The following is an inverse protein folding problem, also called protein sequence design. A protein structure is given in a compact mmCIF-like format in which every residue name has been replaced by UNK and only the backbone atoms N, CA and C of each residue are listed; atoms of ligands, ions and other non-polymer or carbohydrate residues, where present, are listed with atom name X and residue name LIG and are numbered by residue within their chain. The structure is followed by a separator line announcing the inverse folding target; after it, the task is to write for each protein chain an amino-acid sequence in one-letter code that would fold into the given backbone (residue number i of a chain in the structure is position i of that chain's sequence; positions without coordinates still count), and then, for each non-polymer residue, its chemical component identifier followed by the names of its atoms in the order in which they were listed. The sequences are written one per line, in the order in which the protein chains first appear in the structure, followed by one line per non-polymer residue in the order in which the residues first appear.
data_IF_492540169025
#
_entry.id   IF_492540169025
#
_cell.length_a   1.000
_cell.length_b   1.000
_cell.length_c   1.000
_cell.angle_alpha   90.00
_cell.angle_beta   90.00
_cell.angle_gamma   90.00
#
_symmetry.space_group_name_H-M   'P 1'
#
loop_
_entity.id
_entity.type
_entity.pdbx_description
1 polymer ?
#
# COMPACT_ATOMS: atom_id res chain seq x y z
N UNK A 1 -36.66 13.56 -7.05
CA UNK A 1 -35.90 14.10 -5.69
C UNK A 1 -35.03 12.46 -4.94
N UNK A 2 -35.88 12.09 -3.86
CA UNK A 2 -35.16 11.04 -3.15
C UNK A 2 -34.98 9.81 -4.04
N UNK A 3 -35.30 9.37 -5.11
CA UNK A 3 -34.84 8.35 -6.22
C UNK A 3 -33.48 8.97 -6.48
N UNK A 4 -32.88 10.14 -6.87
CA UNK A 4 -31.70 10.81 -7.27
C UNK A 4 -30.94 10.34 -6.02
N UNK A 5 -31.13 11.52 -5.00
CA UNK A 5 -30.37 10.57 -3.79
C UNK A 5 -29.83 9.25 -3.29
N UNK A 6 -30.92 8.69 -4.02
CA UNK A 6 -31.02 6.69 -3.50
C UNK A 6 -29.65 6.14 -4.46
N UNK A 7 -29.77 6.47 -5.66
CA UNK A 7 -28.75 6.67 -6.83
C UNK A 7 -27.16 7.25 -6.50
N UNK A 8 -27.23 8.19 -5.54
CA UNK A 8 -25.79 8.99 -5.12
C UNK A 8 -25.24 8.60 -4.33
N UNK A 9 -26.47 8.15 -2.98
CA UNK A 9 -25.94 7.08 -1.90
C UNK A 9 -25.13 5.71 -2.10
N UNK A 10 -26.25 5.04 -3.37
CA UNK A 10 -25.40 3.78 -3.52
C UNK A 10 -24.13 3.72 -4.66
N UNK A 11 -23.99 5.12 -5.23
CA UNK A 11 -22.90 5.54 -5.77
C UNK A 11 -21.52 5.89 -4.87
N UNK A 12 -21.87 6.38 -4.14
CA UNK A 12 -20.95 6.77 -2.46
C UNK A 12 -20.21 5.53 -1.67
N UNK A 13 -21.29 4.25 -2.03
CA UNK A 13 -20.94 3.36 -1.36
C UNK A 13 -19.26 2.50 -1.92
N UNK A 14 -19.40 2.76 -2.74
CA UNK A 14 -18.36 2.15 -4.03
C UNK A 14 -17.05 3.38 -3.59
N UNK A 15 -17.08 4.45 -2.95
CA UNK A 15 -16.08 5.37 -3.01
C UNK A 15 -15.77 4.99 -1.28
N UNK A 16 -16.59 4.16 -0.22
CA UNK A 16 -16.31 4.29 1.15
C UNK A 16 -17.01 5.29 1.79
N UNK A 17 -17.79 6.27 1.42
CA UNK A 17 -18.15 7.31 1.65
C UNK A 17 -19.63 6.86 2.21
N UNK A 18 -19.89 7.13 3.42
CA UNK A 18 -21.18 7.21 4.05
C UNK A 18 -21.84 8.13 3.99
N UNK A 19 -22.82 8.15 3.50
CA UNK A 19 -24.24 8.72 3.33
C UNK A 19 -25.43 9.12 4.77
N UNK A 20 -25.48 10.44 4.90
CA UNK A 20 -27.28 10.07 5.52
C UNK A 20 -27.96 11.20 5.78
N UNK A 21 -28.82 11.31 4.40
CA UNK A 21 -29.84 12.38 4.48
C UNK A 21 -30.73 12.95 5.35
N UNK A 22 -30.71 13.79 5.63
CA UNK A 22 -31.91 14.38 7.03
C UNK A 22 -32.83 16.04 6.14
N UNK A 23 -34.05 15.46 6.31
CA UNK A 23 -35.21 16.66 5.97
C UNK A 23 -35.11 17.74 7.16
N UNK A 24 -35.76 18.72 6.97
CA UNK A 24 -35.85 20.15 7.51
C UNK A 24 -36.05 20.05 8.94
N UNK A 25 -37.02 18.79 9.25
CA UNK A 25 -36.72 18.45 10.73
C UNK A 25 -36.17 17.20 11.26
N UNK A 26 -35.09 17.57 10.78
CA UNK A 26 -34.18 16.35 11.07
C UNK A 26 -33.98 14.50 11.58
N UNK A 27 -35.45 14.36 10.18
CA UNK A 27 -35.96 13.04 10.01
C UNK A 27 -35.11 12.16 8.94
N UNK A 28 -34.67 11.50 9.05
CA UNK A 28 -33.78 10.49 8.35
C UNK A 28 -34.64 10.40 7.00
N UNK A 29 -34.09 10.99 5.69
CA UNK A 29 -34.71 9.97 4.93
C UNK A 29 -34.27 8.97 3.98
N UNK A 30 -32.95 8.68 4.00
CA UNK A 30 -32.16 8.21 3.11
C UNK A 30 -30.84 8.08 4.01
N UNK A 31 -30.71 6.75 3.71
CA UNK A 31 -29.09 6.83 3.96
C UNK A 31 -28.38 5.71 2.97
N UNK A 32 -26.59 5.56 2.65
CA UNK A 32 -26.66 3.98 2.21
C UNK A 32 -25.42 2.92 2.75
N UNK A 33 -25.33 2.06 2.23
CA UNK A 33 -24.59 0.79 3.27
C UNK A 33 -23.47 1.08 3.79
N UNK A 34 -22.27 1.96 3.56
CA UNK A 34 -21.29 2.21 4.13
C UNK A 34 -21.60 3.03 5.15
N UNK A 35 -22.67 3.68 5.31
CA UNK A 35 -23.23 4.33 7.12
C UNK A 35 -23.66 2.91 7.28
N UNK A 36 -24.52 2.17 7.12
CA UNK A 36 -24.32 1.44 8.19
C UNK A 36 -23.01 0.53 8.79
N UNK A 37 -21.86 0.43 7.23
CA UNK A 37 -20.56 -0.29 7.83
C UNK A 37 -19.60 0.29 8.89
N UNK A 38 -20.16 2.11 8.60
CA UNK A 38 -19.47 2.69 9.40
C UNK A 38 -19.84 3.18 10.49
N UNK A 39 -21.38 3.09 11.12
CA UNK A 39 -22.09 2.99 11.86
C UNK A 39 -23.09 1.55 12.30
N UNK A 40 -22.33 0.63 12.62
CA UNK A 40 -23.08 -0.64 12.87
C UNK A 40 -24.03 -0.74 14.17
N UNK A 41 -24.22 0.22 15.13
CA UNK A 41 -25.42 0.41 16.14
C UNK A 41 -26.55 1.14 15.10
N UNK A 42 -26.68 1.15 14.17
CA UNK A 42 -27.97 1.40 13.25
C UNK A 42 -28.38 0.34 12.63
N UNK A 43 -27.68 -0.48 12.09
CA UNK A 43 -28.08 -1.77 11.27
C UNK A 43 -28.89 -2.54 11.44
N UNK A 44 -29.83 -2.59 11.09
CA UNK A 44 -31.58 -3.19 11.46
C UNK A 44 -32.55 -2.01 12.50
N UNK A 45 -32.45 -0.87 12.86
CA UNK A 45 -32.73 0.10 13.42
C UNK A 45 -33.06 1.37 12.80
N UNK A 46 -32.24 2.03 12.11
CA UNK A 46 -32.96 3.04 11.31
C UNK A 46 -33.70 3.03 9.96
N UNK A 47 -34.56 3.82 9.92
CA UNK A 47 -35.89 3.83 9.05
C UNK A 47 -35.86 5.05 8.64
N UNK A 48 -36.80 5.25 7.47
CA UNK A 48 -37.38 6.73 6.98
C UNK A 48 -38.27 7.37 8.17
N UNK A 49 -37.96 8.58 8.19
CA UNK A 49 -39.00 8.99 9.10
C UNK A 49 -38.44 9.11 10.43
N UNK A 50 -37.32 8.35 10.78
CA UNK A 50 -36.36 8.52 12.25
C UNK A 50 -35.66 9.61 12.44
N UNK A 51 -36.23 10.17 13.76
CA UNK A 51 -35.27 11.24 14.35
C UNK A 51 -34.35 11.17 14.55
N UNK A 52 -33.33 12.36 13.91
CA UNK A 52 -31.75 12.43 14.26
C UNK A 52 -31.41 11.95 15.51
N UNK A 53 -32.44 13.02 16.66
CA UNK A 53 -31.84 12.03 18.06
C UNK A 53 -31.98 10.95 18.79
N UNK A 54 -32.14 10.06 17.77
CA UNK A 54 -32.72 8.26 17.84
C UNK A 54 -31.10 7.86 17.72
N UNK A 55 -30.87 8.44 16.64
CA UNK A 55 -29.76 8.20 16.07
C UNK A 55 -28.46 8.15 17.11
N UNK A 56 -28.40 9.75 17.42
CA UNK A 56 -27.21 10.01 18.41
C UNK A 56 -27.51 8.99 20.07
N UNK A 57 -28.79 9.00 20.19
CA UNK A 57 -29.02 8.01 21.07
C UNK A 57 -28.02 6.84 21.32
N UNK A 58 -28.05 6.14 20.24
CA UNK A 58 -27.65 5.07 20.07
C UNK A 58 -26.02 5.11 19.63
N UNK A 59 -25.81 6.13 18.95
CA UNK A 59 -24.71 6.48 19.39
C UNK A 59 -23.93 6.47 20.20
N UNK A 60 -24.25 7.41 20.83
CA UNK A 60 -23.64 7.42 21.92
C UNK A 60 -23.53 6.04 23.58
N UNK A 61 -24.98 5.49 23.08
CA UNK A 61 -24.95 4.33 24.36
C UNK A 61 -24.24 3.43 24.36
N UNK A 62 -23.45 3.42 23.14
CA UNK A 62 -22.71 2.29 22.71
C UNK A 62 -21.05 2.89 22.85
N UNK A 63 -21.08 3.99 23.48
CA UNK A 63 -19.77 4.59 23.97
C UNK A 63 -19.39 5.22 24.72
N UNK A 64 -20.47 5.58 25.43
CA UNK A 64 -20.86 6.26 26.96
C UNK A 64 -20.11 5.57 27.99
N UNK A 65 -19.24 5.45 28.70
CA UNK A 65 -18.32 5.06 29.83
C UNK A 65 -20.03 4.82 31.29
N UNK A 66 -20.19 4.23 32.05
CA UNK A 66 -21.27 3.85 32.93
C UNK A 66 -21.70 5.33 33.54
N UNK A 67 -20.24 5.59 33.93
CA UNK A 67 -20.29 7.16 34.94
C UNK A 67 -20.77 8.13 33.85
N UNK A 68 -20.74 8.72 32.70
CA UNK A 68 -20.94 9.19 31.71
C UNK A 68 -22.66 9.31 31.28
N UNK A 69 -23.03 7.92 31.56
CA UNK A 69 -24.37 7.66 30.87
C UNK A 69 -26.02 8.68 31.34
N UNK A 70 -25.54 8.80 32.85
CA UNK A 70 -26.80 9.52 33.42
C UNK A 70 -26.44 11.06 32.68
N UNK A 71 -25.48 11.53 31.27
CA UNK A 71 -25.83 12.84 30.91
C UNK A 71 -25.63 12.83 29.62
N UNK A 72 -26.32 11.37 29.42
CA UNK A 72 -26.53 11.15 27.93
C UNK A 72 -27.53 12.17 27.35
N UNK A 73 -28.26 12.63 27.88
CA UNK A 73 -29.43 13.97 27.59
C UNK A 73 -28.28 14.96 26.97
N UNK A 74 -27.64 15.45 27.86
CA UNK A 74 -27.26 16.46 27.30
C UNK A 74 -25.57 16.33 26.33
N UNK A 75 -25.19 15.19 25.83
CA UNK A 75 -24.79 14.83 24.45
C UNK A 75 -25.51 14.69 23.53
N UNK A 76 -26.68 14.28 23.71
CA UNK A 76 -27.66 14.69 22.47
C UNK A 76 -27.77 15.76 22.15
N UNK A 77 -28.07 16.50 23.13
CA UNK A 77 -28.85 18.00 22.71
C UNK A 77 -27.74 18.60 22.04
N UNK A 78 -26.08 18.52 22.50
CA UNK A 78 -25.03 19.23 22.28
C UNK A 78 -24.70 18.57 21.03
N UNK A 79 -25.00 17.38 20.45
CA UNK A 79 -25.28 16.69 19.17
C UNK A 79 -25.79 17.37 18.08
N UNK A 80 -27.34 17.70 18.13
CA UNK A 80 -28.24 18.10 17.40
C UNK A 80 -28.02 20.11 17.46
N UNK A 81 -27.32 20.27 18.22
CA UNK A 81 -26.57 21.64 18.02
C UNK A 81 -25.49 21.99 17.09
N UNK A 82 -25.02 20.90 17.16
CA UNK A 82 -23.62 20.48 16.16
C UNK A 82 -24.47 20.59 14.68
N UNK A 83 -25.30 19.18 14.33
CA UNK A 83 -25.89 19.04 13.75
C UNK A 83 -26.75 20.40 12.67
N UNK A 84 -27.44 21.04 13.72
CA UNK A 84 -27.79 22.84 12.95
C UNK A 84 -26.42 23.08 12.76
N UNK A 85 -25.60 23.44 13.49
CA UNK A 85 -25.14 24.86 13.44
C UNK A 85 -23.43 24.72 12.43
N UNK A 86 -23.51 23.04 12.04
CA UNK A 86 -21.89 22.63 11.60
C UNK A 86 -22.04 23.25 9.89
N UNK A 87 -21.31 23.95 9.95
CA UNK A 87 -20.44 24.36 7.99
C UNK A 87 -19.26 24.06 8.04
N UNK A 88 -18.69 23.46 8.68
CA UNK A 88 -16.78 22.78 8.20
C UNK A 88 -16.92 21.55 9.24
N UNK A 89 -16.03 20.60 7.99
CA UNK A 89 -16.03 19.40 8.55
C UNK A 89 -14.68 19.53 9.65
N UNK A 90 -15.25 17.99 10.34
CA UNK A 90 -14.42 17.69 11.58
C UNK A 90 -14.22 16.80 11.86
N UNK A 91 -13.05 16.22 12.53
CA UNK A 91 -12.99 14.39 12.49
C UNK A 91 -12.84 14.42 14.26
N UNK A 92 -13.32 12.74 14.13
CA UNK A 92 -13.14 12.16 15.38
C UNK A 92 -13.01 10.73 15.26
N UNK A 93 -12.65 10.04 16.20
CA UNK A 93 -11.78 8.68 16.21
C UNK A 93 -13.20 7.91 16.52
N UNK A 94 -13.26 6.85 15.74
CA UNK A 94 -14.63 5.77 15.56
C UNK A 94 -14.09 4.68 15.56
N UNK A 95 -13.88 3.77 16.38
CA UNK A 95 -13.78 2.33 16.61
C UNK A 95 -12.27 2.26 15.95
N UNK A 96 -11.92 1.68 15.29
CA UNK A 96 -10.16 1.48 14.90
C UNK A 96 -9.80 2.51 13.56
N UNK A 97 -10.77 3.25 13.22
CA UNK A 97 -10.45 4.67 12.90
C UNK A 97 -10.65 5.99 12.64
N UNK A 98 -10.25 6.92 11.91
CA UNK A 98 -10.66 8.47 12.04
C UNK A 98 -11.74 8.60 11.38
N UNK A 99 -12.48 8.92 11.31
CA UNK A 99 -13.73 9.60 10.27
C UNK A 99 -14.05 11.07 10.38
N UNK A 100 -13.68 11.01 8.70
CA UNK A 100 -14.48 13.14 8.61
C UNK A 100 -15.64 12.72 8.17
N UNK A 101 -16.40 14.03 8.73
CA UNK A 101 -17.40 14.57 8.89
C UNK A 101 -18.13 15.64 8.33
N UNK A 102 -18.85 15.63 6.76
CA UNK A 102 -18.69 16.71 6.42
C UNK A 102 -20.27 17.22 7.32
N UNK A 103 -21.20 18.24 6.37
CA UNK A 103 -22.33 18.88 6.72
C UNK A 103 -22.88 19.47 5.79
N UNK A 104 -23.83 19.44 4.60
CA UNK A 104 -24.18 20.07 4.18
C UNK A 104 -25.50 20.43 3.82
N UNK A 105 -26.01 22.00 4.11
CA UNK A 105 -27.23 22.31 4.37
C UNK A 105 -28.26 22.33 2.96
N UNK A 106 -29.05 21.53 2.53
CA UNK A 106 -30.00 22.01 1.65
C UNK A 106 -30.90 22.82 1.56
N UNK A 107 -31.22 24.23 2.70
CA UNK A 107 -31.94 24.71 3.02
C UNK A 107 -33.49 24.42 3.18
N UNK A 108 -34.64 24.74 2.81
CA UNK A 108 -35.74 24.09 3.44
C UNK A 108 -35.85 22.95 3.25
N UNK A 109 -35.30 22.14 2.52
CA UNK A 109 -35.23 20.40 1.59
C UNK A 109 -34.43 19.62 2.86
N UNK A 110 -33.43 20.59 3.56
CA UNK A 110 -33.13 19.53 4.93
C UNK A 110 -31.36 19.55 5.00
N UNK A 111 -30.51 18.46 5.10
CA UNK A 111 -29.51 18.13 5.63
C UNK A 111 -28.47 16.91 5.12
N UNK A 112 -27.44 17.11 3.72
CA UNK A 112 -27.21 15.88 4.22
C UNK A 112 -25.75 16.18 4.77
N UNK A 113 -25.45 14.57 5.03
CA UNK A 113 -24.20 14.73 6.10
C UNK A 113 -23.34 13.24 5.25
N UNK A 114 -21.86 13.85 5.24
CA UNK A 114 -21.35 12.66 4.77
C UNK A 114 -20.18 12.33 5.41
N UNK A 115 -19.53 11.06 5.52
CA UNK A 115 -18.28 10.68 5.98
C UNK A 115 -17.43 9.76 5.53
N UNK A 116 -16.27 10.18 5.76
CA UNK A 116 -15.04 9.33 5.41
C UNK A 116 -13.95 8.93 6.11
N UNK A 117 -13.21 8.07 6.20
CA UNK A 117 -12.63 7.01 6.56
C UNK A 117 -11.03 7.95 6.24
N UNK A 118 -10.25 8.44 7.21
CA UNK A 118 -9.36 9.18 6.77
C UNK A 118 -8.03 8.78 7.31
N UNK A 119 -7.67 8.00 8.63
CA UNK A 119 -6.71 6.67 8.68
C UNK A 119 -7.27 5.91 9.36
N UNK A 120 -6.67 4.53 9.51
CA UNK A 120 -6.58 3.54 9.95
C UNK A 120 -6.39 3.97 11.66
N UNK A 121 -6.79 3.56 12.41
CA UNK A 121 -5.78 3.22 14.01
C UNK A 121 -5.30 1.90 13.83
N UNK A 122 -4.32 1.51 14.37
CA UNK A 122 -3.68 0.70 14.02
C UNK A 122 -4.44 -0.71 14.25
N UNK A 123 -5.57 -1.40 13.14
CA UNK A 123 -5.27 -3.18 13.78
C UNK A 123 -6.31 -3.61 12.15
N UNK A 124 -5.59 -4.89 11.87
CA UNK A 124 -5.34 -5.18 10.87
C UNK A 124 -6.87 -5.95 9.84
N UNK A 125 -6.90 -5.69 8.59
CA UNK A 125 -7.67 -7.01 7.99
C UNK A 125 -9.10 -7.10 6.78
N UNK A 126 -8.26 -7.12 5.52
CA UNK A 126 -9.15 -7.64 4.58
C UNK A 126 -10.56 -7.52 4.16
N UNK A 127 -10.59 -7.11 2.79
CA UNK A 127 -11.55 -7.50 1.65
C UNK A 127 -13.06 -7.74 1.82
N UNK A 128 -13.56 -6.48 0.97
CA UNK A 128 -14.38 -7.84 0.20
C UNK A 128 -15.28 -6.59 -0.80
N UNK A 129 -15.23 -6.91 -2.27
CA UNK A 129 -16.56 -7.12 -2.78
C UNK A 129 -16.76 -6.90 -4.26
N UNK A 130 -17.02 -8.07 -4.90
CA UNK A 130 -17.10 -7.94 -6.87
C UNK A 130 -18.20 -6.98 -7.28
N UNK A 131 -18.19 -6.75 -8.43
CA UNK A 131 -19.55 -6.00 -9.35
C UNK A 131 -20.75 -6.02 -9.45
N UNK A 132 -21.62 -5.37 -9.09
CA UNK A 132 -23.14 -5.86 -9.64
C UNK A 132 -23.80 -4.90 -10.21
N UNK A 133 -24.20 -4.87 -11.62
CA UNK A 133 -24.75 -4.24 -12.64
C UNK A 133 -26.01 -3.37 -12.17
N UNK A 134 -26.38 -2.06 -12.31
CA UNK A 134 -26.65 -1.28 -12.37
C UNK A 134 -27.52 -0.07 -13.48
N UNK A 135 -28.79 -0.33 -13.94
CA UNK A 135 -29.04 0.61 -15.18
C UNK A 135 -29.36 2.09 -14.82
N UNK A 136 -29.20 3.23 -15.72
CA UNK A 136 -29.56 4.57 -15.72
C UNK A 136 -30.19 4.99 -16.83
N UNK A 137 -30.67 6.38 -16.48
CA UNK A 137 -31.27 6.88 -17.91
C UNK A 137 -30.98 8.42 -18.27
N UNK A 138 -31.26 8.40 -19.30
CA UNK A 138 -30.86 10.09 -20.23
C UNK A 138 -31.06 11.08 -19.71
N UNK A 139 -30.00 11.75 -19.65
CA UNK A 139 -30.15 13.26 -19.50
C UNK A 139 -29.67 13.93 -17.94
N UNK A 140 -28.03 14.07 -18.17
CA UNK A 140 -27.78 14.91 -16.43
C UNK A 140 -28.43 15.54 -16.09
N UNK A 141 -29.29 15.24 -15.23
CA UNK A 141 -29.63 16.62 -14.09
C UNK A 141 -28.71 17.42 -13.58
N UNK A 142 -29.38 19.22 -13.79
CA UNK A 142 -28.29 20.04 -13.32
C UNK A 142 -27.81 19.88 -11.90
N UNK A 143 -28.62 19.10 -11.23
CA UNK A 143 -28.10 18.46 -9.67
C UNK A 143 -26.85 17.21 -9.84
N UNK A 144 -26.88 16.35 -11.01
CA UNK A 144 -25.75 15.69 -10.52
C UNK A 144 -24.81 16.16 -11.14
N UNK A 145 -24.88 17.43 -11.95
CA UNK A 145 -23.73 17.80 -12.67
C UNK A 145 -22.78 18.58 -11.65
N UNK A 146 -23.31 19.33 -10.75
CA UNK A 146 -23.55 20.15 -10.01
C UNK A 146 -22.41 19.63 -8.83
N UNK A 147 -23.12 18.21 -8.35
CA UNK A 147 -23.21 17.28 -7.60
C UNK A 147 -21.20 16.89 -7.86
N UNK A 148 -21.09 16.46 -9.15
CA UNK A 148 -19.65 15.83 -9.77
C UNK A 148 -18.80 16.82 -10.02
N UNK A 149 -19.65 18.02 -10.22
CA UNK A 149 -18.96 19.67 -10.25
C UNK A 149 -17.89 19.80 -8.72
N UNK A 150 -18.39 19.71 -7.87
CA UNK A 150 -18.21 20.10 -6.25
C UNK A 150 -17.22 19.06 -5.95
N UNK A 151 -16.65 17.86 -6.80
CA UNK A 151 -15.48 16.82 -6.21
C UNK A 151 -14.06 17.29 -6.70
N UNK A 152 -13.64 17.28 -6.02
CA UNK A 152 -12.33 17.53 -5.36
C UNK A 152 -11.59 16.53 -6.58
N UNK A 153 -11.93 15.18 -6.74
CA UNK A 153 -10.98 14.65 -7.77
C UNK A 153 -11.65 14.81 -9.01
N UNK A 154 -10.61 14.75 -10.12
CA UNK A 154 -10.94 15.06 -11.59
C UNK A 154 -11.50 14.24 -12.04
N UNK A 155 -13.12 14.95 -12.57
CA UNK A 155 -13.62 13.46 -13.28
C UNK A 155 -13.82 14.12 -14.74
N UNK A 156 -13.72 13.13 -15.32
CA UNK A 156 -13.83 13.05 -17.41
C UNK A 156 -15.40 11.67 -17.06
N UNK A 157 -15.43 12.63 -18.29
CA UNK A 157 -16.68 11.26 -18.62
C UNK A 157 -16.72 11.27 -20.50
N UNK A 158 -16.71 10.38 -20.98
CA UNK A 158 -16.72 9.66 -22.08
C UNK A 158 -17.79 9.03 -22.64
N UNK A 159 -18.36 9.34 -24.08
CA UNK A 159 -19.07 8.54 -24.60
C UNK A 159 -18.75 7.23 -25.12
N UNK A 160 -19.40 6.03 -25.63
CA UNK A 160 -19.27 5.21 -26.12
C UNK A 160 -17.80 4.27 -27.43
N UNK A 161 -17.38 5.84 -27.90
CA UNK A 161 -15.67 5.50 -28.52
C UNK A 161 -14.75 6.32 -27.67
N UNK A 162 -14.80 6.36 -26.40
CA UNK A 162 -14.16 7.14 -25.71
C UNK A 162 -13.84 8.91 -26.03
N UNK A 163 -14.51 9.21 -26.44
CA UNK A 163 -14.25 10.62 -26.79
C UNK A 163 -15.29 11.24 -25.27
N UNK A 164 -14.57 12.45 -25.02
CA UNK A 164 -15.02 12.91 -23.86
C UNK A 164 -15.85 13.71 -24.53
N UNK A 165 -16.58 13.81 -23.56
CA UNK A 165 -18.19 14.92 -23.63
C UNK A 165 -18.19 15.66 -22.46
N UNK A 166 -18.01 15.53 -21.64
CA UNK A 166 -17.62 16.56 -20.04
C UNK A 166 -16.76 15.80 -19.68
N UNK A 167 -16.28 17.55 -18.20
CA UNK A 167 -15.30 17.12 -17.60
C UNK A 167 -15.41 18.18 -16.49
N UNK A 168 -15.09 18.24 -15.14
CA UNK A 168 -15.35 19.12 -14.29
C UNK A 168 -14.38 19.72 -13.93
N UNK A 169 -14.37 21.20 -13.38
CA UNK A 169 -12.99 21.88 -12.82
C UNK A 169 -11.79 21.27 -12.12
N UNK A 170 -11.98 20.42 -11.16
CA UNK A 170 -11.10 19.58 -10.66
C UNK A 170 -10.12 18.96 -11.80
N UNK A 171 -10.87 18.03 -13.16
CA UNK A 171 -9.87 17.36 -14.04
C UNK A 171 -9.49 18.67 -15.32
N UNK A 172 -9.97 19.64 -14.87
CA UNK A 172 -9.93 20.83 -16.14
C UNK A 172 -8.32 21.36 -15.28
N UNK A 173 -8.25 21.47 -14.42
CA UNK A 173 -7.18 21.85 -13.40
C UNK A 173 -6.04 21.25 -13.50
N UNK A 174 -6.15 20.13 -13.45
CA UNK A 174 -5.31 19.11 -13.52
C UNK A 174 -4.25 18.46 -15.01
N UNK A 175 -5.41 19.16 -15.83
CA UNK A 175 -4.84 18.49 -17.27
C UNK A 175 -4.58 20.31 -18.14
N UNK A 176 -4.64 20.74 -17.28
CA UNK A 176 -4.39 22.63 -17.81
C UNK A 176 -5.00 22.66 -18.91
N UNK A 177 -6.39 22.26 -18.96
CA UNK A 177 -7.39 22.76 -19.80
C UNK A 177 -8.23 24.13 -19.76
N UNK A 178 -9.01 25.08 -20.84
CA UNK A 178 -9.37 26.38 -20.50
C UNK A 178 -11.16 25.80 -20.26
N UNK A 179 -11.35 24.92 -20.63
CA UNK A 179 -13.14 24.50 -20.34
C UNK A 179 -13.19 23.39 -20.65
N UNK A 180 -14.22 22.60 -20.46
CA UNK A 180 -14.82 21.29 -20.72
C UNK A 180 -15.05 21.23 -22.56
N UNK A 181 -15.49 22.23 -23.14
CA UNK A 181 -15.66 22.23 -24.18
C UNK A 181 -14.73 21.95 -25.23
N UNK A 182 -13.25 22.33 -24.66
CA UNK A 182 -12.00 22.24 -25.28
C UNK A 182 -11.46 20.64 -25.74
N UNK A 183 -12.64 20.07 -24.68
CA UNK A 183 -11.98 18.31 -24.55
C UNK A 183 -12.76 17.64 -25.46
N UNK A 184 -14.03 18.20 -26.01
CA UNK A 184 -15.45 18.20 -26.67
C UNK A 184 -14.33 16.68 -27.59
N UNK A 185 -14.83 15.34 -27.97
CA UNK A 185 -14.67 14.71 -29.38
C UNK A 185 -13.33 14.33 -29.52
N UNK A 186 -12.22 14.34 -28.02
CA UNK A 186 -10.98 14.37 -27.95
C UNK A 186 -11.39 13.09 -26.69
N UNK A 187 -10.09 11.87 -27.34
CA UNK A 187 -9.87 10.41 -26.78
C UNK A 187 -8.91 10.82 -25.27
N UNK A 188 -8.83 10.35 -24.34
CA UNK A 188 -7.91 10.69 -23.12
C UNK A 188 -6.45 10.64 -23.39
N UNK A 189 -5.92 9.97 -24.53
CA UNK A 189 -4.76 9.50 -24.83
C UNK A 189 -4.39 11.00 -25.06
N UNK A 190 -5.26 11.57 -26.42
CA UNK A 190 -4.74 13.18 -27.05
C UNK A 190 -5.23 14.20 -25.98
N UNK A 191 -5.64 13.93 -24.83
CA UNK A 191 -5.64 15.16 -23.99
C UNK A 191 -4.97 14.73 -22.84
N UNK A 192 -4.03 13.67 -22.76
CA UNK A 192 -2.94 13.13 -21.92
C UNK A 192 -1.73 14.09 -22.76
N UNK A 193 -1.81 13.58 -23.81
CA UNK A 193 -0.55 14.11 -25.32
C UNK A 193 -0.55 16.14 -25.14
N UNK A 194 -1.91 16.39 -25.15
CA UNK A 194 -1.85 17.99 -25.19
C UNK A 194 -1.66 18.25 -23.43
N UNK A 195 -1.17 17.33 -22.86
CA UNK A 195 -1.04 17.72 -21.69
C UNK A 195 0.48 18.36 -21.45
N UNK A 196 1.07 17.51 -21.79
CA UNK A 196 2.56 17.81 -22.06
C UNK A 196 3.24 18.35 -23.69
N UNK A 197 2.44 19.09 -24.02
CA UNK A 197 2.72 19.68 -25.02
C UNK A 197 3.72 20.85 -25.33
N UNK A 198 4.12 21.31 -24.32
CA UNK A 198 5.12 22.28 -23.84
C UNK A 198 6.27 21.42 -23.11
N UNK A 199 6.21 20.59 -22.90
CA UNK A 199 7.39 19.79 -22.74
C UNK A 199 8.29 18.53 -23.43
N UNK A 200 9.67 18.82 -23.57
CA UNK A 200 9.84 17.70 -24.43
C UNK A 200 9.54 16.66 -23.94
N UNK A 201 9.23 15.90 -25.34
CA UNK A 201 9.26 14.02 -24.45
C UNK A 201 10.39 13.26 -23.77
N UNK A 202 9.95 13.06 -23.13
CA UNK A 202 10.04 12.78 -21.29
C UNK A 202 10.04 11.34 -21.21
N UNK A 203 11.03 10.19 -20.63
CA UNK A 203 10.81 9.31 -20.52
C UNK A 203 9.53 8.76 -19.83
N UNK A 204 8.87 9.68 -19.08
CA UNK A 204 7.98 9.13 -17.98
C UNK A 204 6.57 9.61 -19.17
N UNK A 205 6.41 10.60 -20.19
CA UNK A 205 5.78 10.91 -21.39
C UNK A 205 5.76 9.63 -22.20
N UNK A 206 6.68 9.00 -22.12
CA UNK A 206 6.68 7.99 -23.13
C UNK A 206 6.17 6.61 -22.90
N UNK A 207 6.48 6.59 -21.37
CA UNK A 207 5.69 5.18 -20.06
C UNK A 207 4.32 5.84 -20.07
N UNK A 208 3.79 6.78 -19.91
CA UNK A 208 2.56 7.03 -19.59
C UNK A 208 1.44 6.57 -21.14
N UNK A 209 2.20 7.07 -22.05
CA UNK A 209 1.76 6.45 -23.59
C UNK A 209 1.62 5.48 -23.88
N UNK A 210 2.62 4.05 -23.72
CA UNK A 210 2.75 2.70 -23.28
C UNK A 210 1.43 2.49 -22.16
N UNK A 211 1.39 3.19 -21.21
CA UNK A 211 0.55 2.72 -20.14
C UNK A 211 -1.07 2.88 -20.59
N UNK A 212 -1.46 3.81 -21.35
CA UNK A 212 -2.44 4.09 -22.24
C UNK A 212 -2.84 3.37 -23.24
N UNK A 213 -1.71 3.05 -23.80
CA UNK A 213 -2.04 1.95 -25.19
C UNK A 213 -2.50 0.25 -24.35
N UNK A 214 -1.98 -0.18 -23.49
CA UNK A 214 -2.17 -1.21 -23.14
C UNK A 214 -3.03 -1.23 -22.47
N UNK A 215 -3.88 -0.46 -21.48
CA UNK A 215 -5.23 -0.14 -21.06
C UNK A 215 -6.45 0.17 -21.78
N UNK A 216 -6.12 0.32 -22.95
CA UNK A 216 -7.32 0.12 -24.18
C UNK A 216 -7.38 -1.28 -24.48
N UNK A 217 -6.63 -2.30 -24.29
CA UNK A 217 -6.62 -3.72 -24.19
C UNK A 217 -7.35 -4.67 -22.64
N UNK A 218 -6.96 -3.96 -21.76
CA UNK A 218 -7.51 -4.60 -20.48
C UNK A 218 -8.23 -3.62 -19.88
N UNK A 219 -9.53 -3.49 -19.01
CA UNK A 219 -10.03 -2.77 -18.18
C UNK A 219 -10.05 -2.97 -16.96
N UNK A 220 -10.44 -2.26 -16.21
CA UNK A 220 -11.21 -1.63 -14.70
C UNK A 220 -10.25 -1.44 -13.78
N UNK A 221 -9.07 -1.76 -13.69
CA UNK A 221 -8.00 -1.75 -12.52
C UNK A 221 -7.08 -0.40 -12.66
N UNK A 222 -6.83 0.40 -11.45
CA UNK A 222 -6.69 1.76 -11.35
C UNK A 222 -4.68 1.47 -11.86
N UNK A 223 -4.53 2.89 -12.54
CA UNK A 223 -3.13 2.59 -12.99
C UNK A 223 -2.84 3.87 -12.38
N UNK A 224 -1.59 4.48 -12.52
CA UNK A 224 -0.87 5.88 -12.59
C UNK A 224 -0.01 6.28 -14.02
N UNK A 225 -0.37 7.82 -13.83
CA UNK A 225 0.35 8.27 -14.90
C UNK A 225 0.90 9.58 -14.58
N UNK A 226 2.20 9.94 -14.83
CA UNK A 226 3.01 10.78 -14.68
C UNK A 226 2.32 12.14 -15.65
N UNK A 227 2.86 13.23 -14.88
CA UNK A 227 2.10 14.71 -15.70
C UNK A 227 3.47 15.83 -15.28
N UNK A 228 3.33 16.45 -16.10
CA UNK A 228 3.72 17.51 -16.30
C UNK A 228 4.37 18.26 -14.95
N UNK A 229 5.52 18.65 -14.99
CA UNK A 229 6.26 19.71 -13.84
C UNK A 229 6.40 18.23 -12.32
N UNK A 230 6.68 17.19 -12.60
CA UNK A 230 6.08 15.97 -11.57
C UNK A 230 5.63 15.37 -10.79
N UNK A 231 4.30 15.66 -11.20
CA UNK A 231 2.91 15.55 -10.64
C UNK A 231 2.82 14.15 -10.86
N UNK A 232 1.73 13.66 -10.51
CA UNK A 232 1.33 12.26 -10.62
C UNK A 232 0.05 11.78 -10.44
N UNK A 233 -0.83 11.16 -11.60
CA UNK A 233 -2.39 10.99 -10.98
C UNK A 233 -3.00 9.44 -11.43
N UNK A 234 -3.27 9.36 -10.26
CA UNK A 234 -4.39 8.01 -10.74
C UNK A 234 -5.73 7.83 -11.05
N UNK A 235 -5.29 7.10 -11.99
CA UNK A 235 -6.84 7.12 -13.07
C UNK A 235 -7.53 6.07 -12.62
N UNK A 236 -8.47 5.82 -12.72
CA UNK A 236 -9.92 4.55 -12.43
C UNK A 236 -11.09 5.08 -13.21
N UNK A 237 -11.16 4.50 -14.37
CA UNK A 237 -11.94 3.76 -14.82
C UNK A 237 -13.15 3.10 -14.10
N UNK A 238 -14.57 3.76 -14.67
CA UNK A 238 -15.41 3.42 -14.27
C UNK A 238 -16.69 3.27 -15.45
N UNK A 239 -16.36 2.02 -15.76
CA UNK A 239 -17.60 1.82 -16.93
C UNK A 239 -18.74 1.78 -16.68
N UNK A 240 -19.73 2.28 -17.13
CA UNK A 240 -20.91 2.40 -17.33
C UNK A 240 -21.88 0.94 -18.14
N UNK A 241 -22.68 -0.02 -17.29
CA UNK A 241 -22.58 -1.18 -18.25
C UNK A 241 -23.81 -0.76 -19.30
N UNK A 242 -23.45 -0.76 -20.66
CA UNK A 242 -24.63 -1.28 -21.66
C UNK A 242 -25.73 -0.23 -22.26
N UNK A 243 -25.94 0.46 -21.16
CA UNK A 243 -27.37 1.19 -21.61
C UNK A 243 -27.07 2.53 -22.04
N UNK A 244 -26.61 3.65 -21.87
CA UNK A 244 -26.19 4.57 -22.51
C UNK A 244 -24.76 5.28 -22.71
N UNK A 245 -24.21 4.00 -23.19
CA UNK A 245 -22.71 4.27 -23.76
C UNK A 245 -21.69 5.02 -23.41
N UNK A 246 -21.86 5.57 -22.46
CA UNK A 246 -21.14 6.72 -21.28
C UNK A 246 -20.07 5.95 -20.37
N UNK A 247 -18.79 5.93 -20.23
CA UNK A 247 -17.70 5.98 -19.19
C UNK A 247 -17.37 7.12 -18.47
N UNK A 248 -16.82 6.68 -17.15
CA UNK A 248 -16.41 7.60 -16.13
C UNK A 248 -15.46 7.39 -16.01
N UNK A 249 -14.58 8.59 -15.87
CA UNK A 249 -13.15 8.62 -15.10
C UNK A 249 -12.45 9.02 -13.66
N UNK A 250 -12.24 8.79 -13.30
CA UNK A 250 -11.52 9.83 -11.73
C UNK A 250 -10.15 9.64 -11.82
N UNK A 251 -9.86 11.13 -11.61
CA UNK A 251 -8.79 11.25 -11.74
C UNK A 251 -8.05 11.74 -10.58
N UNK A 252 -7.15 11.41 -9.47
CA UNK A 252 -6.65 11.98 -8.30
C UNK A 252 -5.48 12.35 -8.47
N UNK A 253 -4.89 13.30 -8.11
CA UNK A 253 -3.70 13.71 -7.72
C UNK A 253 -2.97 12.89 -6.51
N UNK A 254 -2.27 12.55 -7.02
CA UNK A 254 -1.34 11.51 -6.07
C UNK A 254 -0.10 12.25 -5.49
N UNK A 255 0.54 13.49 -6.30
CA UNK A 255 1.76 14.11 -6.02
C UNK A 255 2.23 13.89 -4.84
N UNK A 256 1.38 14.43 -4.12
CA UNK A 256 1.48 14.27 -2.79
C UNK A 256 1.81 13.48 -1.45
N UNK A 257 0.71 12.29 -1.52
CA UNK A 257 1.03 10.93 -1.22
C UNK A 257 2.05 10.36 -1.39
N UNK A 258 2.32 10.08 -2.74
CA UNK A 258 3.83 9.92 -3.23
C UNK A 258 4.78 10.20 -3.07
N UNK A 259 5.09 11.83 -2.95
CA UNK A 259 6.27 12.36 -2.43
C UNK A 259 6.43 11.82 -0.46
N UNK A 260 5.16 11.86 0.06
CA UNK A 260 5.43 11.74 1.75
C UNK A 260 6.04 9.92 1.79
N UNK A 261 5.00 9.22 0.65
CA UNK A 261 5.45 7.84 0.65
C UNK A 261 7.45 7.73 0.51
N UNK A 262 8.14 8.58 -0.57
CA UNK A 262 8.73 8.25 -0.71
C UNK A 262 10.27 9.11 0.03
N UNK A 263 9.50 10.14 0.63
CA UNK A 263 10.28 10.61 1.79
C UNK A 263 10.40 9.69 3.37
N UNK A 264 8.83 9.20 3.51
CA UNK A 264 9.30 8.07 4.73
C UNK A 264 9.89 6.96 4.15
N UNK A 265 9.91 6.13 3.20
CA UNK A 265 10.93 5.31 2.77
C UNK A 265 12.24 5.64 2.90
N UNK A 266 12.67 7.09 2.37
CA UNK A 266 14.10 7.42 2.53
C UNK A 266 14.33 7.22 4.28
N UNK A 267 13.50 8.00 4.99
CA UNK A 267 13.71 8.37 6.19
C UNK A 267 14.14 7.04 6.70
N UNK A 268 12.93 6.16 6.40
CA UNK A 268 12.70 5.03 6.93
C UNK A 268 14.37 3.95 6.54
N UNK A 269 15.01 4.10 5.28
CA UNK A 269 16.21 3.79 5.00
C UNK A 269 17.24 4.24 6.00
N UNK A 270 17.03 5.76 6.02
CA UNK A 270 18.38 6.35 6.52
C UNK A 270 18.09 6.06 8.07
N UNK A 271 17.25 5.66 8.68
CA UNK A 271 17.20 5.47 10.14
C UNK A 271 17.77 4.00 10.50
N UNK A 272 17.05 2.60 9.35
CA UNK A 272 17.92 1.89 9.17
C UNK A 272 18.92 1.94 9.39
N UNK A 273 19.87 2.69 8.44
CA UNK A 273 21.07 2.60 8.08
C UNK A 273 21.68 3.50 9.52
N UNK A 274 21.56 4.19 10.21
CA UNK A 274 21.62 4.49 11.56
C UNK A 274 21.92 3.71 12.36
N UNK A 275 20.88 2.87 12.98
CA UNK A 275 20.44 1.41 13.63
C UNK A 275 21.45 0.87 13.54
N UNK A 276 22.07 0.56 12.41
CA UNK A 276 23.13 -0.86 12.22
C UNK A 276 22.17 -2.11 12.33
N UNK A 277 20.94 -2.34 12.04
CA UNK A 277 20.04 -3.35 12.10
C UNK A 277 19.21 -3.32 10.83
N UNK A 278 18.68 -4.85 10.84
CA UNK A 278 17.59 -4.76 9.12
C UNK A 278 16.24 -4.78 10.39
N UNK A 279 15.35 -3.72 10.12
CA UNK A 279 13.89 -3.89 10.78
C UNK A 279 12.81 -4.95 11.09
N UNK A 280 13.48 -6.19 9.96
CA UNK A 280 12.38 -7.25 9.85
C UNK A 280 13.01 -7.93 10.87
N UNK A 281 14.46 -8.81 10.38
CA UNK A 281 14.77 -9.83 10.97
C UNK A 281 15.18 -9.57 12.37
N UNK A 282 15.99 -8.31 12.71
CA UNK A 282 16.80 -8.01 14.07
C UNK A 282 18.38 -8.42 13.55
N UNK A 283 18.84 -8.32 12.45
CA UNK A 283 20.53 -9.05 12.58
C UNK A 283 20.92 -7.60 11.94
N UNK A 284 22.07 -7.73 11.90
CA UNK A 284 22.95 -6.58 11.08
C UNK A 284 22.39 -6.10 9.82
N UNK A 285 22.50 -5.25 9.80
CA UNK A 285 21.93 -4.79 7.95
C UNK A 285 23.50 -4.72 7.29
N UNK A 286 22.83 -4.47 5.73
CA UNK A 286 24.52 -4.74 4.77
C UNK A 286 25.34 -3.18 5.00
N UNK A 287 25.11 -2.18 5.77
CA UNK A 287 25.38 -1.21 5.66
C UNK A 287 26.77 -1.35 6.90
N UNK A 288 26.33 -1.96 7.89
CA UNK A 288 27.39 -2.24 9.50
C UNK A 288 28.07 -3.58 8.63
N UNK A 289 27.19 -4.59 8.08
CA UNK A 289 28.29 -5.68 7.30
C UNK A 289 29.38 -5.24 6.73
N UNK A 290 29.15 -4.08 5.86
CA UNK A 290 30.56 -3.75 4.85
C UNK A 290 31.39 -2.89 6.22
N UNK A 291 30.59 -2.20 7.29
CA UNK A 291 31.74 -1.55 7.68
C UNK A 291 32.52 -2.34 8.46
N UNK A 292 32.35 -3.55 9.44
CA UNK A 292 32.42 -4.60 10.18
C UNK A 292 33.52 -5.46 9.23
N UNK A 293 33.43 -6.28 8.07
CA UNK A 293 33.67 -6.58 7.12
C UNK A 293 35.19 -6.04 6.63
N UNK A 294 35.20 -4.83 6.56
CA UNK A 294 36.44 -4.30 6.23
C UNK A 294 37.67 -3.98 7.50
N UNK A 295 36.54 -4.04 8.36
CA UNK A 295 37.24 -3.89 9.85
C UNK A 295 38.30 -5.25 10.06
N UNK A 296 37.41 -6.27 9.88
CA UNK A 296 37.68 -7.72 10.81
C UNK A 296 39.00 -8.02 9.31
N UNK A 297 38.53 -7.41 8.02
CA UNK A 297 39.41 -7.42 6.68
C UNK A 297 41.32 -7.02 6.80
N UNK A 298 40.86 -6.05 7.48
CA UNK A 298 42.58 -5.15 7.79
C UNK A 298 42.92 -5.77 9.21
N UNK A 299 42.08 -6.47 10.12
CA UNK A 299 42.95 -7.50 11.18
C UNK A 299 42.88 -8.66 10.82
N UNK A 300 42.52 -9.72 10.16
CA UNK A 300 42.72 -11.11 9.69
C UNK A 300 44.44 -10.46 9.28
N UNK A 301 44.38 -9.48 7.64
CA UNK A 301 45.62 -9.29 7.20
C UNK A 301 46.68 -9.39 8.02
N UNK A 302 46.71 -8.56 9.04
CA UNK A 302 47.69 -7.96 9.83
C UNK A 302 48.29 -9.06 10.94
N UNK A 303 47.66 -10.30 11.19
CA UNK A 303 47.70 -11.19 12.41
C UNK A 303 47.67 -12.21 11.54
N UNK A 304 47.72 -12.49 10.12
CA UNK A 304 47.79 -13.70 9.13
C UNK A 304 46.80 -14.59 9.18
N UNK A 305 45.69 -14.34 10.12
CA UNK A 305 44.55 -15.20 10.21
C UNK A 305 43.45 -15.51 9.13
N UNK A 306 43.06 -16.25 9.31
CA UNK A 306 42.00 -16.49 8.11
C UNK A 306 40.75 -15.76 8.47
N UNK A 307 40.04 -15.38 7.68
CA UNK A 307 38.78 -14.58 7.29
C UNK A 307 38.00 -15.21 6.42
N UNK A 308 36.67 -15.79 6.86
CA UNK A 308 35.63 -16.67 5.84
C UNK A 308 34.19 -15.69 6.19
N UNK A 309 34.23 -16.07 5.05
CA UNK A 309 32.68 -15.26 4.73
C UNK A 309 31.80 -16.05 3.81
N UNK A 310 30.39 -16.32 4.58
CA UNK A 310 29.11 -17.17 4.02
C UNK A 310 28.58 -16.25 3.56
N UNK A 311 27.87 -16.10 2.07
CA UNK A 311 26.27 -15.83 1.55
C UNK A 311 25.63 -16.73 1.65
N UNK A 312 24.64 -16.43 1.90
CA UNK A 312 23.36 -17.37 1.72
C UNK A 312 21.84 -16.81 0.82
N UNK A 313 21.48 -17.78 0.44
CA UNK A 313 19.71 -17.36 -0.03
C UNK A 313 19.06 -18.07 0.08
N UNK A 314 17.65 -17.97 0.38
CA UNK A 314 16.52 -18.45 0.55
C UNK A 314 15.83 -19.00 -1.29
N UNK A 315 16.12 -20.27 -1.03
CA UNK A 315 15.71 -20.72 -2.84
C UNK A 315 14.29 -21.06 -2.54
N UNK A 316 13.94 -20.32 -4.20
CA UNK A 316 12.48 -19.86 -4.46
C UNK A 316 11.83 -18.98 -3.92
N UNK A 317 12.41 -18.27 -3.28
CA UNK A 317 11.51 -17.37 -2.40
C UNK A 317 10.50 -17.13 -3.01
N UNK A 318 11.15 -15.64 -4.15
CA UNK A 318 9.80 -15.12 -5.60
C UNK A 318 8.35 -16.15 -4.99
N UNK A 319 8.73 -17.34 -5.31
CA UNK A 319 7.68 -18.58 -6.25
C UNK A 319 6.62 -18.09 -4.62
N UNK A 320 7.59 -18.83 -2.88
CA UNK A 320 6.70 -19.02 -2.19
C UNK A 320 6.12 -17.47 -2.03
N UNK A 321 6.71 -16.54 -2.05
CA UNK A 321 5.93 -14.92 -2.27
C UNK A 321 4.98 -15.00 -2.98
N UNK A 322 4.94 -15.42 -3.83
CA UNK A 322 4.11 -15.17 -5.22
C UNK A 322 2.61 -16.31 -4.83
N UNK A 323 2.90 -17.37 -4.06
CA UNK A 323 1.73 -18.64 -3.65
C UNK A 323 1.23 -17.88 -2.16
N UNK A 324 2.14 -17.38 -1.10
CA UNK A 324 1.89 -17.50 -0.17
C UNK A 324 1.43 -16.23 0.31
N UNK A 325 1.68 -14.91 -0.45
CA UNK A 325 1.88 -13.82 -0.25
C UNK A 325 2.75 -12.96 0.89
N UNK A 326 3.58 -11.86 0.42
CA UNK A 326 4.32 -11.31 1.49
C UNK A 326 4.34 -11.75 3.10
N UNK A 327 3.09 -11.37 3.48
CA UNK A 327 3.38 -11.63 4.77
C UNK A 327 3.82 -12.97 5.26
N UNK A 328 3.63 -13.94 4.67
CA UNK A 328 4.54 -15.32 5.05
C UNK A 328 5.77 -15.37 4.60
N UNK A 329 6.29 -14.81 3.70
CA UNK A 329 7.55 -14.48 2.99
C UNK A 329 8.45 -14.10 4.65
N UNK A 330 7.93 -12.76 4.69
CA UNK A 330 8.02 -12.08 5.92
C UNK A 330 8.89 -12.81 7.08
N UNK A 331 7.54 -13.99 7.17
CA UNK A 331 7.39 -14.84 8.41
C UNK A 331 8.71 -16.08 8.34
N UNK A 332 8.99 -16.24 6.94
CA UNK A 332 9.70 -17.59 7.09
C UNK A 332 11.56 -16.35 7.25
N UNK A 333 11.53 -15.16 6.73
CA UNK A 333 12.51 -14.34 7.06
C UNK A 333 13.18 -14.14 7.90
N UNK A 334 12.36 -14.39 9.10
CA UNK A 334 12.08 -13.86 10.75
C UNK A 334 12.43 -15.22 11.34
N UNK A 335 11.82 -16.24 10.72
CA UNK A 335 12.43 -17.57 11.29
C UNK A 335 13.66 -17.73 11.26
N UNK A 336 14.12 -17.64 9.71
CA UNK A 336 15.23 -17.51 8.93
C UNK A 336 16.37 -17.46 9.67
N UNK A 337 16.12 -16.21 9.82
CA UNK A 337 17.13 -14.99 10.98
C UNK A 337 17.19 -15.61 11.92
N UNK A 338 16.25 -16.16 12.76
CA UNK A 338 16.44 -16.74 14.43
C UNK A 338 17.30 -17.88 14.50
N UNK A 339 17.25 -18.95 13.41
CA UNK A 339 17.77 -20.89 12.74
C UNK A 339 19.16 -20.11 13.03
N UNK A 340 19.37 -19.03 12.15
CA UNK A 340 20.69 -18.66 11.41
C UNK A 340 21.31 -18.17 12.78
N UNK A 341 20.87 -17.21 13.99
CA UNK A 341 21.54 -16.73 14.88
C UNK A 341 21.42 -17.73 15.89
N UNK A 342 20.63 -18.65 16.31
CA UNK A 342 20.45 -19.94 16.83
C UNK A 342 22.24 -20.87 16.54
N UNK A 343 21.94 -21.01 15.17
CA UNK A 343 23.34 -21.88 14.69
C UNK A 343 24.63 -21.52 14.74
N UNK A 344 24.72 -20.39 14.24
CA UNK A 344 26.06 -19.43 14.73
C UNK A 344 26.45 -18.82 16.13
N UNK A 345 26.84 -19.44 16.91
CA UNK A 345 27.03 -18.78 18.34
C UNK A 345 28.34 -18.46 18.82
N UNK A 346 29.25 -18.81 17.89
CA UNK A 346 30.85 -18.09 18.13
C UNK A 346 30.81 -16.97 18.21
N UNK A 347 31.55 -16.61 19.33
CA UNK A 347 31.83 -15.54 19.97
C UNK A 347 32.95 -14.69 18.80
N UNK A 348 32.59 -13.86 17.83
CA UNK A 348 33.18 -12.71 17.27
C UNK A 348 32.65 -13.00 15.98
N UNK A 349 31.63 -14.13 15.76
CA UNK A 349 31.13 -13.87 14.25
C UNK A 349 29.58 -13.29 14.31
N UNK A 350 29.89 -12.45 13.17
CA UNK A 350 28.51 -11.71 12.38
C UNK A 350 27.26 -12.12 11.63
N UNK A 351 26.16 -12.05 11.72
CA UNK A 351 25.24 -12.39 10.74
C UNK A 351 24.17 -11.21 10.70
N UNK A 352 24.32 -10.93 8.80
CA UNK A 352 23.64 -9.72 8.91
C UNK A 352 22.59 -10.26 7.73
N UNK A 353 21.34 -9.33 7.52
CA UNK A 353 20.74 -9.84 6.31
C UNK A 353 21.22 -8.28 5.50
N UNK A 354 21.79 -9.12 4.08
CA UNK A 354 22.73 -8.42 3.65
C UNK A 354 21.28 -7.94 2.18
N UNK A 355 20.37 -8.65 2.18
CA UNK A 355 19.07 -7.50 0.90
C UNK A 355 18.40 -8.62 0.37
N UNK A 356 17.19 -8.35 0.38
CA UNK A 356 16.02 -9.35 0.46
C UNK A 356 15.64 -10.49 1.27
N UNK A 357 16.18 -11.23 0.16
CA UNK A 357 16.34 -13.21 0.99
C UNK A 357 17.93 -13.19 0.94
N UNK A 358 18.44 -12.29 0.44
CA UNK A 358 20.03 -12.91 0.94
C UNK A 358 20.94 -12.32 2.47
N UNK A 359 21.30 -13.03 3.01
CA UNK A 359 22.17 -13.26 4.08
C UNK A 359 23.36 -13.58 4.23
N UNK A 360 24.67 -12.95 4.90
CA UNK A 360 25.56 -13.16 5.00
C UNK A 360 26.22 -13.62 6.37
N UNK A 361 27.12 -14.14 6.66
CA UNK A 361 28.13 -14.50 7.88
C UNK A 361 29.30 -14.69 7.91
N UNK A 362 29.71 -13.30 8.63
CA UNK A 362 31.40 -13.48 8.65
C UNK A 362 31.90 -13.96 9.60
N UNK A 363 33.21 -15.03 9.34
CA UNK A 363 33.93 -15.64 10.26
C UNK A 363 35.21 -15.58 10.53
N UNK A 364 35.61 -14.49 11.37
CA UNK A 364 37.06 -14.29 12.47
C UNK A 364 37.58 -15.33 12.51
N UNK A 365 38.74 -15.52 11.90
CA UNK A 365 39.68 -16.48 12.73
C UNK A 365 39.05 -18.27 12.25
N UNK A 366 38.37 -18.25 10.89
CA UNK A 366 37.71 -19.69 10.37
C UNK A 366 38.07 -19.80 9.94
N UNK A 367 39.18 -20.97 9.24
CA UNK A 367 39.53 -21.55 8.03
C UNK A 367 38.01 -21.95 7.06
N UNK A 368 38.83 -22.32 5.52
CA UNK A 368 37.65 -22.90 4.83
C UNK A 368 37.10 -24.08 5.36
N UNK A 369 37.77 -24.94 5.51
CA UNK A 369 37.29 -26.25 6.63
C UNK A 369 36.26 -26.50 7.22
N UNK A 370 36.36 -25.23 8.28
CA UNK A 370 35.87 -24.68 9.57
C UNK A 370 34.72 -23.84 8.88
N UNK A 371 34.38 -22.99 7.82
CA UNK A 371 33.54 -22.61 7.36
C UNK A 371 32.45 -23.21 6.76
N UNK A 372 32.67 -24.17 5.83
CA UNK A 372 32.33 -25.20 5.27
C UNK A 372 31.61 -25.93 5.60
N UNK A 373 31.95 -26.62 6.92
CA UNK A 373 31.21 -27.60 8.28
C UNK A 373 30.22 -26.87 8.87
N UNK A 374 30.28 -25.40 9.32
CA UNK A 374 29.06 -24.37 9.52
C UNK A 374 28.07 -24.49 8.73
N UNK A 375 28.51 -23.49 7.22
CA UNK A 375 27.59 -23.92 6.00
C UNK A 375 26.65 -24.85 5.52
N UNK A 376 27.73 -26.39 5.97
CA UNK A 376 26.51 -27.06 5.59
C UNK A 376 26.12 -27.94 6.83
N UNK A 377 25.98 -27.47 8.42
CA UNK A 377 25.20 -27.90 9.39
C UNK A 377 24.30 -26.83 9.73
N UNK A 378 24.20 -25.33 8.80
CA UNK A 378 23.27 -24.96 9.08
C UNK A 378 22.18 -24.95 7.55
N UNK A 379 22.97 -25.21 6.02
CA UNK A 379 22.03 -26.18 5.45
C UNK A 379 21.12 -27.34 5.89
N UNK A 380 21.53 -28.50 6.52
CA UNK A 380 20.57 -29.20 6.96
C UNK A 380 19.35 -28.78 8.09
N UNK A 381 20.15 -27.60 9.00
CA UNK A 381 18.98 -27.53 9.77
C UNK A 381 17.90 -26.71 9.22
N UNK A 382 18.59 -25.82 8.29
CA UNK A 382 17.52 -25.68 7.03
C UNK A 382 15.91 -26.44 6.19
N UNK A 383 16.77 -27.11 6.00
CA UNK A 383 16.32 -28.63 5.26
C UNK A 383 15.32 -29.36 6.64
N UNK A 384 15.58 -29.31 7.20
CA UNK A 384 14.54 -29.95 8.51
C UNK A 384 13.57 -28.63 8.95
N UNK A 385 13.53 -27.17 8.81
CA UNK A 385 12.63 -26.23 9.33
C UNK A 385 11.58 -26.72 8.74
N UNK A 386 10.45 -26.84 8.90
CA UNK A 386 9.06 -26.73 8.65
C UNK A 386 8.27 -25.53 9.15
N UNK A 387 7.71 -24.22 8.70
CA UNK A 387 6.93 -23.21 8.82
C UNK A 387 5.83 -23.65 8.10
N UNK A 388 4.70 -23.03 9.19
CA UNK A 388 3.29 -23.49 8.63
C UNK A 388 1.83 -23.77 9.79
N UNK A 389 0.69 -23.46 9.52
CA UNK A 389 -0.46 -23.46 10.19
C UNK A 389 -1.23 -24.45 9.73
N UNK A 390 -2.66 -24.77 10.22
CA UNK A 390 -3.69 -25.51 9.77
C UNK A 390 -3.99 -25.37 8.26
N UNK A 391 -4.35 -23.65 8.47
CA UNK A 391 -4.30 -22.99 6.85
C UNK A 391 -3.55 -22.98 5.61
N UNK A 392 -2.07 -23.00 6.25
CA UNK A 392 -1.54 -23.10 5.14
C UNK A 392 -0.23 -24.47 4.28
N UNK A 393 -0.67 -24.96 5.18
CA UNK A 393 0.20 -26.39 5.44
C UNK A 393 1.79 -26.27 5.60
N UNK A 394 2.36 -27.61 6.13
CA UNK A 394 3.23 -27.47 6.09
C UNK A 394 4.17 -27.08 5.18
N UNK A 395 4.94 -25.99 5.24
CA UNK A 395 5.80 -25.66 4.18
C UNK A 395 7.39 -25.82 4.68
N UNK A 396 8.36 -26.58 3.56
CA UNK A 396 9.93 -26.15 3.55
C UNK A 396 10.40 -25.48 3.18
N UNK A 397 11.23 -24.90 3.14
CA UNK A 397 12.30 -23.82 2.57
C UNK A 397 13.98 -24.88 2.41
N UNK A 398 14.96 -24.12 1.53
CA UNK A 398 16.07 -24.72 1.34
C UNK A 398 16.68 -23.85 0.69
N UNK A 399 18.22 -23.69 1.02
CA UNK A 399 18.69 -22.57 0.54
C UNK A 399 20.38 -23.12 0.52
N UNK A 400 20.51 -22.22 -0.52
CA UNK A 400 21.78 -21.87 -1.38
C UNK A 400 23.10 -21.50 -0.37
N UNK A 401 24.02 -22.02 -0.31
CA UNK A 401 25.23 -21.01 0.20
C UNK A 401 26.41 -21.16 -0.40
N UNK A 402 27.50 -20.21 -0.77
CA UNK A 402 28.67 -19.90 -1.16
C UNK A 402 29.30 -19.63 -0.25
N UNK A 403 30.32 -20.03 0.07
CA UNK A 403 31.69 -20.18 1.04
C UNK A 403 33.14 -19.40 -0.03
N UNK A 404 33.72 -18.28 1.48
CA UNK A 404 34.60 -17.94 0.44
C UNK A 404 35.59 -17.73 1.90
N UNK A 405 37.06 -18.38 1.87
CA UNK A 405 38.36 -17.79 2.67
C UNK A 405 39.13 -16.69 2.18
N UNK A 406 39.97 -16.00 2.64
CA UNK A 406 40.78 -15.47 2.77
C UNK A 406 41.85 -16.32 3.56
N UNK A 407 43.12 -16.34 3.39
CA UNK A 407 44.16 -15.99 4.37
C UNK A 407 45.23 -15.08 4.34
N UNK A 408 45.50 -14.42 5.89
CA UNK A 408 45.74 -13.60 5.97
C UNK A 408 47.33 -13.00 5.41
N UNK A 409 48.07 -14.01 4.60
CA UNK A 409 49.50 -13.41 3.49
C UNK A 409 49.25 -13.29 2.13
N UNK A 410 48.04 -13.39 1.60
CA UNK A 410 47.65 -13.78 -0.03
C UNK A 410 48.20 -12.48 -0.49
N UNK A 411 49.16 -11.77 -1.04
CA UNK A 411 49.14 -10.70 -1.39
C UNK A 411 48.11 -9.98 -2.90
N UNK A 412 47.46 -8.64 -2.81
CA UNK A 412 46.82 -8.15 -3.41
C UNK A 412 45.42 -9.05 -3.69
N UNK A 413 44.67 -9.03 -2.27
CA UNK A 413 43.20 -9.29 -1.89
C UNK A 413 42.73 -8.13 -1.54
N UNK A 414 41.20 -8.09 -1.47
CA UNK A 414 40.34 -6.93 -0.56
C UNK A 414 39.32 -7.56 -0.35
N UNK A 415 38.36 -6.89 0.68
CA UNK A 415 37.47 -7.32 1.33
C UNK A 415 36.52 -6.92 0.31
N UNK A 416 36.04 -6.92 -0.65
CA UNK A 416 35.46 -6.74 -1.85
C UNK A 416 35.24 -8.31 -2.60
N UNK A 417 36.58 -8.61 -2.76
CA UNK A 417 36.83 -9.48 -3.68
C UNK A 417 36.95 -10.66 -2.59
N UNK A 418 36.81 -10.79 -1.89
CA UNK A 418 35.87 -11.75 -0.58
C UNK A 418 34.81 -12.06 -1.06
N UNK A 419 34.05 -10.85 -0.80
CA UNK A 419 32.50 -10.94 -1.25
C UNK A 419 32.78 -11.44 -2.18
N UNK A 420 32.95 -11.16 -3.76
CA UNK A 420 32.80 -11.58 -4.83
C UNK A 420 33.24 -12.86 -5.38
N UNK A 421 33.87 -13.43 -4.47
CA UNK A 421 34.48 -14.81 -5.04
C UNK A 421 33.10 -15.43 -3.86
N UNK A 422 32.54 -15.15 -2.54
CA UNK A 422 31.50 -16.04 -2.02
C UNK A 422 30.22 -16.05 -2.72
N UNK A 423 29.87 -14.58 -3.49
CA UNK A 423 28.67 -14.27 -3.98
C UNK A 423 28.56 -15.18 -5.79
N UNK A 424 30.04 -15.52 -6.40
CA UNK A 424 30.23 -16.33 -7.39
C UNK A 424 29.97 -18.50 -6.74
N UNK A 425 30.54 -18.17 -5.78
CA UNK A 425 30.00 -19.57 -5.31
C UNK A 425 28.85 -19.95 -4.72
N UNK A 426 28.11 -18.98 -4.44
CA UNK A 426 26.17 -19.08 -4.02
C UNK A 426 25.78 -19.01 -5.35
N UNK A 427 26.26 -18.52 -6.86
CA UNK A 427 25.90 -18.56 -7.91
C UNK A 427 25.72 -19.72 -8.31
N UNK A 428 26.99 -20.66 -8.43
CA UNK A 428 27.64 -21.54 -8.38
C UNK A 428 26.80 -22.78 -7.43
N UNK A 429 26.35 -22.57 -6.52
CA UNK A 429 25.12 -23.25 -5.74
C UNK A 429 24.26 -23.49 -6.51
N UNK A 430 23.49 -22.27 -6.52
CA UNK A 430 22.21 -22.08 -7.53
C UNK A 430 21.95 -22.64 -8.95
N UNK A 431 22.78 -22.40 -9.66
CA UNK A 431 23.17 -23.31 -10.81
C UNK A 431 22.83 -24.87 -10.98
N UNK A 432 23.78 -25.34 -9.68
CA UNK A 432 24.06 -27.12 -9.48
C UNK A 432 22.96 -27.76 -8.65
N UNK A 433 21.48 -27.26 -8.83
CA UNK A 433 20.73 -27.52 -8.45
C UNK A 433 19.60 -26.77 -6.99
N UNK A 434 20.71 -25.90 -6.09
CA UNK A 434 20.36 -25.38 -5.09
C UNK A 434 20.61 -26.09 -3.47
N UNK A 435 20.21 -25.95 -2.78
CA UNK A 435 19.73 -27.00 -1.76
C UNK A 435 21.04 -27.03 -1.17
N UNK A 436 22.59 -26.52 -0.98
CA UNK A 436 23.79 -27.16 -1.71
C UNK A 436 24.89 -25.44 -1.13
N UNK A 437 25.82 -26.59 -0.65
CA UNK A 437 26.94 -25.38 -0.29
C UNK A 437 28.29 -25.72 -1.41
N UNK A 438 28.84 -24.62 -1.54
CA UNK A 438 29.63 -24.50 -2.81
C UNK A 438 30.82 -24.11 -2.18
N UNK A 439 31.86 -24.23 -2.49
CA UNK A 439 33.51 -23.62 -2.00
C UNK A 439 34.11 -22.47 -3.28
N UNK A 440 34.38 -21.24 -2.86
CA UNK A 440 35.01 -20.61 -3.79
C UNK A 440 36.64 -20.99 -4.22
N UNK A 441 37.06 -20.92 -5.72
CA UNK A 441 37.86 -21.50 -6.31
C UNK A 441 39.26 -20.51 -5.25
N UNK A 442 40.02 -20.66 -5.00
CA UNK A 442 40.87 -19.92 -4.85
C UNK A 442 41.42 -19.34 -5.39
#
# INVERSE_FOLDING_TARGET
MISILRLIAVALDQLEVAVCIFDAKDRTLLWNDTFLQFFPEHAGFVYAGEDYRENLRRFYLRRLAEDELPHLGRYIEEGLQRHHHQHRAFEFDHYDYRVRVASVSLGAFGRIRVWRKTAPLLTGMQDRMSPKQVQLPHQMSADTAMALESLADGILMVDAQDKAVWANHSFLQLYSFPGSESLRTLRFEAIYAKAWRHEQPTPEYEAGLTVLKERQRFSGAPYVLALPHDRWVRVVELRGTQADGCSFFSHVDITVSRRQQEELRQLTTHLESLAGKDALTNLVNRRRFDAELESEWRRAHRSGSSLSLLMLDVDHFKHLNDTFGHPFGDEVLRCFAALLAHCVQRSGSLLARYGGEEFAVLLPGTDLSGAAKLAEFIRQQVELMSLGNEKTRLVRITISIGVACASGSAPQSSASALVDRADRALYAAKEQGRNQVCLARQ
#
